data_IF_358489444451
#
_entry.id   IF_358489444451
#
_cell.length_a   1.000
_cell.length_b   1.000
_cell.length_c   1.000
_cell.angle_alpha   90.00
_cell.angle_beta   90.00
_cell.angle_gamma   90.00
#
_symmetry.space_group_name_H-M   'P 1'
#
loop_
_entity.id
_entity.type
_entity.pdbx_description
1 polymer ?
#
# COMPACT_ATOMS: atom_id res chain seq x y z
N UNK A 1 -7.20 13.62 22.56
CA UNK A 1 -6.96 14.00 21.08
C UNK A 1 -5.29 14.47 22.00
N UNK A 2 -4.69 13.93 21.41
CA UNK A 2 -3.01 14.61 21.50
C UNK A 2 -2.94 15.28 20.40
N UNK A 3 -2.71 16.67 20.61
CA UNK A 3 -2.58 17.62 19.74
C UNK A 3 -0.37 17.75 19.17
N UNK A 4 0.02 17.23 18.24
CA UNK A 4 1.46 17.04 18.43
C UNK A 4 1.77 18.64 18.03
N UNK A 5 1.82 19.52 18.77
CA UNK A 5 2.09 20.80 18.44
C UNK A 5 3.73 20.77 18.60
N UNK A 6 4.18 21.47 17.48
CA UNK A 6 5.53 21.74 17.56
C UNK A 6 5.41 23.14 17.20
N UNK A 7 7.18 23.68 17.38
CA UNK A 7 7.77 24.95 17.12
C UNK A 7 6.95 25.69 15.89
N UNK A 8 6.30 24.98 14.81
CA UNK A 8 5.92 25.76 13.82
C UNK A 8 4.23 25.13 13.61
N UNK A 9 3.55 24.98 14.47
CA UNK A 9 1.54 25.08 14.55
C UNK A 9 2.00 23.16 14.51
N UNK A 10 0.50 23.46 14.20
CA UNK A 10 -0.13 22.08 14.23
C UNK A 10 -0.23 21.50 13.01
N UNK A 11 0.71 20.22 12.56
CA UNK A 11 1.05 19.67 11.58
C UNK A 11 0.09 19.21 10.53
N UNK A 12 -0.82 18.82 10.89
CA UNK A 12 -1.88 18.22 10.35
C UNK A 12 -2.54 19.53 9.65
N UNK A 13 -3.09 20.92 10.10
CA UNK A 13 -3.22 22.05 9.94
C UNK A 13 -2.36 22.42 8.28
N UNK A 14 -1.00 22.24 8.33
CA UNK A 14 0.22 22.37 7.88
C UNK A 14 0.32 21.40 6.50
N UNK A 15 0.05 20.16 6.72
CA UNK A 15 -0.13 19.45 5.89
C UNK A 15 -1.48 19.78 5.11
N UNK A 16 -2.47 19.70 5.26
CA UNK A 16 -3.64 20.55 4.73
C UNK A 16 -3.31 21.46 4.17
N UNK A 17 -2.79 22.38 4.53
CA UNK A 17 -2.87 23.92 3.69
C UNK A 17 -1.85 23.64 2.93
N UNK A 18 -0.71 22.58 3.21
CA UNK A 18 0.20 22.14 2.03
C UNK A 18 -0.61 21.78 1.11
N UNK A 19 -0.92 20.78 1.12
CA UNK A 19 -1.82 20.11 -0.01
C UNK A 19 -2.75 21.20 -0.92
N UNK A 20 -4.05 21.93 0.29
CA UNK A 20 -4.56 23.04 -0.48
C UNK A 20 -3.71 23.97 -2.01
N UNK A 21 -2.29 24.64 -1.43
CA UNK A 21 -1.92 25.25 -1.87
C UNK A 21 -0.77 24.46 -3.19
N UNK A 22 -0.49 23.29 -2.84
CA UNK A 22 0.17 22.94 -3.88
C UNK A 22 -0.63 21.67 -5.12
N UNK A 23 -1.55 21.20 -4.32
CA UNK A 23 -2.53 20.53 -4.97
C UNK A 23 -3.30 21.04 -6.01
N UNK A 24 -3.15 22.62 -6.61
CA UNK A 24 -3.31 23.01 -7.90
C UNK A 24 -2.87 22.63 -9.12
N UNK A 25 -2.11 21.56 -8.73
CA UNK A 25 -1.41 20.30 -10.01
C UNK A 25 -1.86 19.33 -10.01
N UNK A 26 -2.58 18.71 -9.29
CA UNK A 26 -3.34 17.48 -9.32
C UNK A 26 -4.71 17.52 -9.87
N UNK A 27 -5.44 18.51 -10.31
CA UNK A 27 -6.69 18.85 -10.69
C UNK A 27 -6.36 18.54 -11.97
N UNK A 28 -5.95 17.52 -12.51
CA UNK A 28 -5.81 16.65 -14.30
C UNK A 28 -5.79 15.44 -14.41
N UNK A 29 -5.74 14.22 -13.02
CA UNK A 29 -6.14 13.44 -13.11
C UNK A 29 -6.83 12.61 -12.38
N UNK A 30 -7.72 11.90 -13.10
CA UNK A 30 -9.32 11.53 -13.11
C UNK A 30 -9.26 10.00 -11.76
N UNK A 31 -10.39 10.34 -11.28
CA UNK A 31 -10.28 9.28 -10.15
C UNK A 31 -9.82 7.72 -10.41
N UNK A 32 -9.69 7.25 -9.52
CA UNK A 32 -8.57 6.09 -9.39
C UNK A 32 -9.03 4.95 -8.16
N UNK A 33 -9.13 3.84 -8.91
CA UNK A 33 -9.59 2.65 -7.26
C UNK A 33 -8.46 2.61 -6.31
N UNK A 34 -7.12 3.12 -6.54
CA UNK A 34 -6.05 3.39 -5.39
C UNK A 34 -6.30 4.10 -4.37
N UNK A 35 -6.25 5.00 -4.68
CA UNK A 35 -6.85 6.46 -3.76
C UNK A 35 -8.00 5.92 -3.25
N UNK A 36 -8.82 5.97 -3.72
CA UNK A 36 -10.73 5.54 -3.80
C UNK A 36 -10.45 4.26 -2.11
N UNK A 37 -9.68 3.55 -2.83
CA UNK A 37 -9.78 2.33 -1.71
C UNK A 37 -8.77 3.04 -0.54
N UNK A 38 -7.97 2.91 -0.21
CA UNK A 38 -7.28 4.08 0.33
C UNK A 38 -8.00 4.58 1.47
N UNK A 39 -8.37 5.53 0.73
CA UNK A 39 -9.64 6.55 1.38
C UNK A 39 -10.60 5.87 2.40
N UNK A 40 -11.54 4.97 1.67
CA UNK A 40 -12.42 4.18 2.08
C UNK A 40 -12.03 3.14 3.49
N UNK A 41 -10.90 2.76 3.65
CA UNK A 41 -9.91 2.01 4.71
C UNK A 41 -9.52 3.19 5.77
N UNK A 42 -9.11 4.39 5.42
CA UNK A 42 -8.44 5.79 6.63
C UNK A 42 -9.49 6.49 7.36
N UNK A 43 -10.44 6.90 6.10
CA UNK A 43 -11.17 8.49 6.19
C UNK A 43 -12.30 7.43 7.70
N UNK A 44 -12.32 7.99 8.75
CA UNK A 44 -13.27 7.77 9.66
C UNK A 44 -14.74 8.17 9.46
N UNK A 45 -14.97 9.05 8.65
CA UNK A 45 -16.34 10.04 8.12
C UNK A 45 -16.96 9.72 7.18
N UNK A 46 -16.91 8.67 6.50
CA UNK A 46 -17.36 8.15 5.34
C UNK A 46 -18.03 7.72 5.88
N UNK A 47 -19.54 8.03 4.71
CA UNK A 47 -20.87 7.95 4.66
C UNK A 47 -20.78 6.23 3.93
N UNK A 48 -22.10 5.42 4.71
CA UNK A 48 -22.74 4.33 3.92
C UNK A 48 -23.03 4.54 2.13
N UNK A 49 -23.19 5.78 2.13
CA UNK A 49 -23.87 6.43 0.86
C UNK A 49 -22.79 6.71 -0.08
N UNK A 50 -21.24 7.08 0.49
CA UNK A 50 -19.84 7.45 -0.63
C UNK A 50 -19.59 6.18 -0.75
N UNK A 51 -19.60 5.00 0.67
CA UNK A 51 -18.88 3.70 0.60
C UNK A 51 -19.93 2.92 -0.86
N UNK A 52 -20.97 2.96 -1.09
CA UNK A 52 -21.73 2.52 -1.92
C UNK A 52 -21.71 3.15 -3.34
N UNK A 53 -21.15 4.42 -3.42
CA UNK A 53 -20.80 5.07 -4.55
C UNK A 53 -19.19 4.30 -4.80
N UNK A 54 -18.24 4.26 -4.07
CA UNK A 54 -17.10 4.03 -4.44
C UNK A 54 -17.02 2.55 -4.53
N UNK A 55 -17.80 1.24 -4.39
CA UNK A 55 -18.17 0.36 -4.74
C UNK A 55 -18.27 -0.03 -6.03
N UNK A 56 -19.95 0.59 -6.46
CA UNK A 56 -20.40 1.06 -7.57
C UNK A 56 -19.31 1.44 -8.72
N UNK A 57 -18.65 2.42 -8.08
CA UNK A 57 -17.38 3.23 -9.46
C UNK A 57 -16.39 1.76 -9.67
N UNK A 58 -16.17 1.22 -8.65
CA UNK A 58 -14.77 0.36 -9.03
C UNK A 58 -15.56 -1.02 -10.34
N UNK A 59 -16.99 -1.59 -9.42
CA UNK A 59 -17.35 -2.16 -10.45
C UNK A 59 -17.96 -1.73 -11.58
N UNK A 60 -18.27 -0.53 -12.04
CA UNK A 60 -18.13 -0.47 -13.48
C UNK A 60 -17.22 -0.52 -14.04
N UNK A 61 -15.82 -0.49 -13.47
CA UNK A 61 -14.69 -0.16 -14.26
C UNK A 61 -13.76 -1.42 -14.34
N UNK A 62 -14.33 -2.65 -14.47
CA UNK A 62 -13.93 -3.68 -14.05
C UNK A 62 -13.13 -4.17 -15.62
N UNK A 63 -12.24 -5.18 -16.15
CA UNK A 63 -11.41 -5.34 -17.22
C UNK A 63 -12.25 -6.75 -17.64
N UNK A 64 -12.26 -7.04 -18.82
CA UNK A 64 -13.34 -8.04 -18.89
C UNK A 64 -12.87 -9.78 -18.23
N UNK A 65 -11.45 -10.14 -17.27
CA UNK A 65 -11.67 -10.82 -16.72
C UNK A 65 -11.86 -10.66 -15.40
N UNK A 66 -12.81 -9.60 -15.20
CA UNK A 66 -13.58 -9.18 -14.00
C UNK A 66 -12.03 -8.54 -12.49
N UNK A 67 -11.59 -7.73 -13.25
CA UNK A 67 -9.98 -7.61 -12.41
C UNK A 67 -10.17 -5.71 -12.61
N UNK A 68 -9.82 -5.22 -11.28
CA UNK A 68 -10.59 -3.65 -11.49
C UNK A 68 -9.28 -2.81 -12.39
N UNK A 69 -10.10 -2.06 -12.92
CA UNK A 69 -8.97 -1.08 -13.37
C UNK A 69 -8.49 -0.19 -12.49
N UNK A 70 -7.10 0.61 -13.18
CA UNK A 70 -6.83 1.96 -11.68
C UNK A 70 -7.67 2.99 -12.28
N UNK A 71 -7.85 3.89 -13.29
CA UNK A 71 -8.80 4.75 -13.22
C UNK A 71 -10.15 4.44 -13.33
N UNK A 72 -10.89 5.48 -13.03
CA UNK A 72 -12.50 5.05 -12.54
C UNK A 72 -13.25 5.95 -13.93
N UNK A 73 -12.62 5.93 -15.33
CA UNK A 73 -12.33 6.45 -16.78
C UNK A 73 -12.59 5.56 -17.72
N UNK A 74 -13.63 5.26 -18.56
CA UNK A 74 -13.87 4.08 -19.59
C UNK A 74 -12.26 4.49 -20.60
N UNK A 75 -12.12 5.50 -20.87
CA UNK A 75 -11.29 5.56 -21.72
C UNK A 75 -9.37 5.59 -21.74
N UNK A 76 -9.25 5.26 -19.80
CA UNK A 76 -8.17 4.93 -19.32
C UNK A 76 -8.38 3.54 -18.91
N UNK A 77 -8.36 2.54 -19.50
CA UNK A 77 -8.33 0.79 -19.37
C UNK A 77 -7.10 0.35 -18.65
N UNK A 78 -6.58 0.85 -17.57
CA UNK A 78 -4.75 0.56 -17.47
C UNK A 78 -5.08 -0.30 -16.03
N UNK A 79 -4.49 -1.48 -16.20
CA UNK A 79 -4.42 -2.50 -14.98
C UNK A 79 -2.95 -2.34 -14.47
N UNK A 80 -2.95 -2.85 -12.80
CA UNK A 80 -1.92 -2.76 -12.23
C UNK A 80 -1.86 -3.87 -11.08
N UNK A 81 -1.31 -4.71 -10.46
CA UNK A 81 -1.64 -6.00 -10.07
C UNK A 81 -1.57 -5.23 -8.55
N UNK A 82 -0.48 -3.76 -8.08
CA UNK A 82 -0.20 -3.23 -6.56
C UNK A 82 -1.84 -2.65 -6.52
N UNK A 83 -2.06 -1.87 -7.35
CA UNK A 83 -3.64 -1.46 -7.46
C UNK A 83 -4.84 -2.46 -7.44
N UNK A 84 -5.18 -3.42 -8.08
CA UNK A 84 -5.76 -4.67 -7.70
C UNK A 84 -5.33 -5.05 -6.48
N UNK A 85 -4.15 -5.39 -6.15
CA UNK A 85 -4.03 -5.93 -4.24
C UNK A 85 -4.79 -4.65 -3.41
N UNK A 86 -4.72 -3.62 -3.58
CA UNK A 86 -5.34 -2.50 -2.87
C UNK A 86 -6.70 -2.69 -3.00
N UNK A 87 -7.25 -2.40 -3.14
CA UNK A 87 -8.91 -2.94 -4.07
C UNK A 87 -9.49 -4.17 -3.38
N UNK A 88 -8.44 -5.24 -3.44
CA UNK A 88 -8.51 -6.34 -3.08
C UNK A 88 -8.98 -6.41 -1.68
N UNK A 89 -7.68 -5.77 -0.69
CA UNK A 89 -7.45 -5.18 0.51
C UNK A 89 -8.80 -4.27 1.17
N UNK A 90 -9.40 -3.58 0.24
CA UNK A 90 -10.50 -2.96 0.40
C UNK A 90 -11.90 -3.18 0.26
N UNK A 91 -11.91 -4.26 -0.25
CA UNK A 91 -13.20 -5.30 -0.49
C UNK A 91 -13.20 -6.41 0.19
N UNK A 92 -11.90 -6.65 0.49
CA UNK A 92 -12.26 -8.18 1.83
C UNK A 92 -12.54 -7.53 2.97
N UNK A 93 -11.79 -6.43 3.52
CA UNK A 93 -12.07 -5.60 4.60
C UNK A 93 -13.51 -5.20 4.76
N UNK A 94 -14.31 -4.53 4.09
CA UNK A 94 -15.38 -4.13 4.04
C UNK A 94 -16.26 -5.04 3.49
N UNK A 95 -15.90 -7.09 3.48
CA UNK A 95 -17.34 -7.27 3.31
C UNK A 95 -18.06 -7.52 2.02
N UNK A 96 -16.95 -6.55 1.05
CA UNK A 96 -17.78 -6.63 -0.04
C UNK A 96 -16.66 -7.65 -1.72
N UNK A 97 -16.13 -8.75 -0.65
CA UNK A 97 -15.47 -9.13 -1.55
C UNK A 97 -15.88 -10.44 -2.90
N UNK A 98 -16.97 -10.91 -2.46
CA UNK A 98 -17.98 -11.84 -3.64
C UNK A 98 -18.31 -10.88 -4.90
N UNK A 99 -18.17 -9.49 -4.78
CA UNK A 99 -18.65 -8.87 -5.81
C UNK A 99 -16.71 -8.83 -6.99
N UNK A 100 -16.03 -9.45 -6.67
CA UNK A 100 -15.11 -9.30 -7.47
C UNK A 100 -14.09 -10.89 -7.17
N UNK A 101 -15.19 -12.12 -7.88
CA UNK A 101 -14.91 -13.56 -7.28
C UNK A 101 -13.58 -13.99 -7.75
N UNK A 102 -12.59 -13.58 -9.30
CA UNK A 102 -11.74 -13.12 -9.62
C UNK A 102 -10.32 -12.84 -9.32
N UNK A 103 -10.69 -11.92 -8.15
CA UNK A 103 -9.43 -10.96 -7.77
C UNK A 103 -8.56 -12.21 -7.01
N UNK A 104 -9.16 -12.84 -5.81
CA UNK A 104 -8.61 -13.57 -5.13
C UNK A 104 -7.30 -14.48 -5.55
N UNK A 105 -7.80 -15.43 -6.46
CA UNK A 105 -6.76 -16.73 -7.55
C UNK A 105 -6.22 -16.01 -8.14
N UNK A 106 -6.45 -14.56 -8.67
CA UNK A 106 -5.22 -14.21 -9.38
C UNK A 106 -4.14 -13.48 -8.62
N UNK A 107 -4.88 -12.80 -7.41
CA UNK A 107 -3.72 -12.82 -6.78
C UNK A 107 -2.27 -13.81 -5.99
N UNK A 108 -3.22 -14.69 -5.45
CA UNK A 108 -2.65 -15.42 -5.35
C UNK A 108 -2.08 -16.49 -6.50
N UNK A 109 -2.03 -16.33 -7.69
CA UNK A 109 -1.59 -17.09 -8.91
C UNK A 109 -0.13 -16.08 -8.85
N UNK A 110 -0.45 -14.84 -8.90
CA UNK A 110 0.86 -13.86 -8.69
C UNK A 110 1.99 -14.38 -7.99
N UNK A 111 1.67 -14.45 -6.55
CA UNK A 111 2.22 -14.89 -5.26
C UNK A 111 3.15 -16.02 -6.21
N UNK A 112 2.52 -16.53 -6.24
CA UNK A 112 2.73 -18.48 -6.80
C UNK A 112 3.80 -18.11 -7.88
N UNK A 113 3.87 -17.23 -9.12
CA UNK A 113 4.19 -17.16 -10.03
C UNK A 113 6.06 -16.69 -10.04
N UNK A 114 5.65 -15.67 -8.86
CA UNK A 114 6.44 -14.20 -8.62
C UNK A 114 6.13 -13.01 -9.43
N UNK A 115 5.49 -13.42 -10.40
CA UNK A 115 5.34 -11.90 -11.49
C UNK A 115 5.06 -10.61 -10.65
N UNK A 116 5.15 -10.77 -9.53
CA UNK A 116 4.87 -9.29 -9.06
C UNK A 116 6.10 -8.55 -8.46
N UNK A 117 7.21 -9.58 -9.15
CA UNK A 117 8.57 -8.72 -8.57
C UNK A 117 9.33 -8.18 -9.98
N UNK A 118 8.32 -8.30 -10.99
CA UNK A 118 8.47 -6.91 -12.34
C UNK A 118 8.08 -5.78 -12.07
N UNK A 119 7.49 -5.87 -10.82
CA UNK A 119 7.04 -4.50 -10.50
C UNK A 119 5.62 -4.09 -11.30
N UNK A 120 5.37 -2.82 -11.63
CA UNK A 120 4.07 -2.62 -12.29
C UNK A 120 4.58 -1.24 -13.27
N UNK A 121 3.13 -0.27 -14.17
CA UNK A 121 3.41 0.26 -15.13
C UNK A 121 3.54 1.86 -13.63
N UNK A 122 3.38 2.01 -12.73
CA UNK A 122 3.56 2.76 -11.78
C UNK A 122 4.12 2.55 -10.57
N UNK A 123 4.39 0.99 -9.98
CA UNK A 123 5.03 0.93 -8.86
C UNK A 123 6.17 -0.35 -9.05
N UNK A 124 7.22 0.42 -9.19
CA UNK A 124 8.86 -0.46 -9.07
C UNK A 124 9.32 -0.70 -8.23
N UNK A 125 8.63 -1.13 -7.10
CA UNK A 125 9.35 -1.56 -6.31
C UNK A 125 7.81 -2.71 -5.75
N UNK A 126 8.51 -3.96 -5.89
CA UNK A 126 7.19 -5.00 -5.92
C UNK A 126 7.12 -5.72 -4.17
N UNK A 127 7.63 -4.92 -3.21
CA UNK A 127 7.31 -4.95 -1.61
C UNK A 127 6.12 -4.63 -1.67
N UNK A 128 5.24 -3.14 -2.05
CA UNK A 128 4.24 -2.67 -2.32
C UNK A 128 3.18 -3.72 -1.85
N UNK A 129 3.28 -4.52 -3.23
CA UNK A 129 2.48 -5.93 -3.44
C UNK A 129 2.21 -6.67 -2.42
N UNK A 130 3.05 -7.16 -1.31
CA UNK A 130 3.26 -8.07 0.09
C UNK A 130 2.55 -7.36 0.94
N UNK A 131 3.29 -5.60 1.25
CA UNK A 131 2.53 -5.18 2.04
C UNK A 131 0.97 -5.12 2.35
N UNK A 132 0.73 -4.89 0.85
CA UNK A 132 -0.79 -4.19 1.15
C UNK A 132 -2.11 -5.73 1.25
N UNK A 133 -0.91 -6.78 0.92
CA UNK A 133 -1.87 -8.38 1.22
C UNK A 133 -1.70 -9.13 2.46
N UNK A 134 -0.62 -8.13 2.82
CA UNK A 134 -0.06 -8.61 4.50
C UNK A 134 -1.15 -7.92 5.47
N UNK A 135 -1.23 -6.95 5.03
CA UNK A 135 -2.36 -5.95 6.07
C UNK A 135 -3.23 -6.65 6.15
N UNK A 136 -4.09 -6.88 5.07
CA UNK A 136 -5.56 -7.84 5.12
C UNK A 136 -4.94 -9.26 5.58
N UNK A 137 -4.56 -10.27 5.46
CA UNK A 137 -4.14 -11.21 5.96
C UNK A 137 -4.00 -11.35 7.60
N UNK A 138 -3.11 -10.15 8.01
CA UNK A 138 -2.82 -9.98 9.72
C UNK A 138 -4.22 -9.45 10.58
N UNK A 139 -4.38 -8.48 9.71
CA UNK A 139 -6.13 -7.85 10.43
C UNK A 139 -7.48 -9.12 10.16
N UNK A 140 -6.92 -10.45 9.37
CA UNK A 140 -7.83 -11.19 9.96
C UNK A 140 -7.17 -13.04 9.71
N UNK A 141 -6.23 -12.48 10.64
CA UNK A 141 -5.57 -13.90 11.14
C UNK A 141 -6.22 -15.13 11.17
N UNK A 142 -7.38 -15.47 11.62
CA UNK A 142 -8.47 -16.43 11.97
C UNK A 142 -9.31 -16.92 10.70
N UNK A 143 -9.35 -16.32 9.51
CA UNK A 143 -9.95 -16.61 8.43
C UNK A 143 -9.27 -17.19 7.69
N UNK A 144 -10.10 -18.57 7.56
CA UNK A 144 -9.60 -19.71 6.65
C UNK A 144 -9.94 -19.17 5.09
N UNK A 145 -10.85 -18.60 4.61
CA UNK A 145 -10.60 -18.52 3.24
C UNK A 145 -9.27 -17.51 2.69
N UNK A 146 -8.07 -17.06 3.64
CA UNK A 146 -7.12 -16.31 3.69
C UNK A 146 -6.03 -17.35 3.39
N UNK A 147 -6.11 -18.82 4.24
CA UNK A 147 -5.07 -19.37 4.18
C UNK A 147 -4.38 -19.64 3.10
N UNK A 148 -4.21 -19.90 2.33
CA UNK A 148 -3.33 -19.93 0.92
C UNK A 148 -2.80 -18.68 0.38
N UNK A 149 -3.32 -17.59 0.60
CA UNK A 149 -2.65 -16.80 0.81
C UNK A 149 -1.35 -16.35 1.51
N UNK A 150 -2.27 -16.38 2.85
CA UNK A 150 -1.20 -16.20 3.89
C UNK A 150 -0.05 -17.54 3.85
N UNK A 151 -0.42 -18.31 3.39
CA UNK A 151 1.07 -19.23 3.25
C UNK A 151 2.48 -18.94 2.14
N UNK A 152 1.39 -18.63 0.94
CA UNK A 152 2.11 -17.87 -0.31
C UNK A 152 2.67 -16.69 0.36
N UNK A 153 2.35 -15.71 1.08
CA UNK A 153 3.08 -14.19 1.54
C UNK A 153 3.84 -14.68 2.21
N UNK A 154 3.58 -15.55 3.55
CA UNK A 154 4.88 -15.54 4.73
C UNK A 154 6.26 -16.29 3.62
N UNK A 155 5.84 -17.64 2.15
CA UNK A 155 7.22 -17.55 1.67
C UNK A 155 7.56 -16.61 1.41
N UNK A 156 6.59 -15.70 0.21
CA UNK A 156 7.77 -14.60 -0.50
C UNK A 156 7.99 -13.71 0.37
N UNK A 157 7.47 -13.22 1.54
CA UNK A 157 8.19 -12.27 2.59
C UNK A 157 9.49 -12.78 3.27
N UNK A 158 9.47 -13.75 3.71
CA UNK A 158 10.92 -14.76 4.51
C UNK A 158 11.81 -14.72 3.29
N UNK A 159 11.39 -15.07 1.68
CA UNK A 159 12.62 -15.19 0.92
C UNK A 159 13.23 -13.74 0.55
N UNK A 160 12.39 -12.73 0.57
CA UNK A 160 12.79 -11.57 0.35
C UNK A 160 13.55 -10.62 1.39
N UNK A 161 13.60 -11.14 2.52
CA UNK A 161 13.97 -10.11 3.49
C UNK A 161 15.52 -10.36 3.42
N UNK A 162 15.68 -9.01 3.38
CA UNK A 162 17.28 -8.12 3.55
C UNK A 162 17.78 -9.18 2.23
N UNK A 163 16.94 -8.90 0.46
CA UNK A 163 17.56 -9.19 -0.13
C UNK A 163 17.94 -7.92 -1.16
N UNK A 164 17.70 -7.23 -0.23
CA UNK A 164 18.34 -5.64 -0.77
C UNK A 164 18.49 -4.71 0.67
N UNK A 165 19.86 -3.42 0.05
CA UNK A 165 19.92 -2.23 1.62
C UNK A 165 18.88 -1.39 0.82
N UNK A 166 17.68 -1.47 0.23
CA UNK A 166 17.21 -0.31 -0.65
C UNK A 166 15.74 0.40 0.97
N UNK A 167 16.18 1.15 1.28
CA UNK A 167 15.45 1.62 2.82
C UNK A 167 13.79 1.51 2.59
N UNK A 168 13.12 1.65 0.99
CA UNK A 168 12.41 1.69 1.39
C UNK A 168 11.67 0.61 0.86
N UNK A 169 11.85 -0.76 0.41
CA UNK A 169 11.60 -1.88 0.52
C UNK A 169 11.55 -2.62 1.68
N UNK A 170 12.87 -2.38 2.54
CA UNK A 170 13.25 -3.03 4.02
C UNK A 170 11.47 -2.45 4.61
N UNK A 171 11.71 -1.13 4.63
CA UNK A 171 10.20 -0.48 5.77
C UNK A 171 9.00 -1.37 5.31
N UNK A 172 8.86 -1.45 4.23
CA UNK A 172 7.52 -2.54 3.66
C UNK A 172 7.52 -3.86 3.79
N UNK A 173 8.75 -4.76 3.55
CA UNK A 173 9.14 -6.04 3.63
C UNK A 173 8.93 -6.29 5.23
N UNK A 174 9.75 -5.61 6.22
CA UNK A 174 9.19 -5.20 7.96
C UNK A 174 7.96 -5.11 8.60
N UNK A 175 6.77 -4.42 7.84
CA UNK A 175 5.75 -4.22 8.17
C UNK A 175 4.87 -5.20 7.63
N UNK A 176 5.04 -5.57 6.74
CA UNK A 176 4.69 -7.19 6.50
C UNK A 176 4.71 -8.00 6.87
N UNK A 177 5.99 -8.68 7.39
CA UNK A 177 6.25 -9.77 8.35
C UNK A 177 5.83 -8.95 9.45
N UNK A 178 5.72 -8.39 10.13
CA UNK A 178 5.11 -8.20 11.51
C UNK A 178 3.80 -8.18 11.56
N UNK A 179 2.96 -7.89 10.38
CA UNK A 179 1.45 -8.30 10.36
C UNK A 179 1.31 -9.83 10.26
N UNK A 180 2.04 -10.67 9.96
CA UNK A 180 2.18 -12.16 9.85
C UNK A 180 2.72 -12.55 10.96
N UNK A 181 3.20 -11.78 11.75
CA UNK A 181 3.86 -12.48 13.43
C UNK A 181 5.40 -13.20 12.84
N UNK A 182 6.03 -12.42 11.77
CA UNK A 182 7.59 -13.13 11.48
C UNK A 182 8.09 -12.30 11.41
N UNK A 183 9.24 -12.61 12.44
CA UNK A 183 10.64 -12.21 12.90
C UNK A 183 11.43 -11.62 11.64
N UNK A 184 11.77 -10.40 10.97
CA UNK A 184 12.41 -9.38 10.12
C UNK A 184 13.33 -8.77 10.48
N UNK A 185 14.49 -9.29 11.48
CA UNK A 185 15.46 -8.76 12.04
C UNK A 185 16.55 -7.78 10.94
N UNK A 186 16.62 -8.57 9.78
CA UNK A 186 17.90 -8.03 8.48
C UNK A 186 16.79 -6.89 7.96
N UNK A 187 15.66 -6.74 7.82
CA UNK A 187 15.30 -5.27 7.56
C UNK A 187 15.52 -4.19 8.16
N UNK A 188 14.65 -4.76 9.70
CA UNK A 188 15.03 -3.84 10.94
C UNK A 188 16.48 -3.09 10.98
N UNK A 189 17.59 -4.23 10.97
CA UNK A 189 18.71 -3.55 10.67
C UNK A 189 19.47 -2.73 9.70
N UNK A 190 18.54 -2.89 8.45
CA UNK A 190 18.54 -2.41 7.16
C UNK A 190 18.06 -0.99 7.64
N UNK A 191 16.77 -0.41 8.50
CA UNK A 191 16.63 0.79 8.37
C UNK A 191 17.28 1.52 9.77
N UNK A 192 17.75 0.69 10.72
CA UNK A 192 18.48 1.29 12.14
C UNK A 192 20.06 1.97 11.46
N UNK A 193 20.70 0.94 10.65
CA UNK A 193 21.74 1.37 9.93
C UNK A 193 22.08 2.42 8.90
N UNK A 194 20.59 2.83 8.22
CA UNK A 194 20.92 4.08 7.25
C UNK A 194 19.90 5.26 7.73
N UNK A 195 19.50 5.03 9.26
CA UNK A 195 18.79 6.02 9.75
C UNK A 195 19.82 7.68 9.82
N UNK A 196 19.40 8.46 9.21
CA UNK A 196 20.40 9.67 9.09
C UNK A 196 20.58 10.56 10.47
N UNK A 197 21.16 11.42 10.51
CA UNK A 197 21.65 11.91 11.93
C UNK A 197 20.50 13.04 12.69
N UNK A 198 19.30 13.42 11.64
CA UNK A 198 18.25 13.96 11.86
C UNK A 198 16.90 13.17 12.49
N UNK A 199 17.30 11.61 12.45
CA UNK A 199 16.09 10.42 12.51
C UNK A 199 15.53 10.44 11.54
N UNK A 200 15.89 10.79 9.86
CA UNK A 200 15.22 10.25 9.09
C UNK A 200 15.99 9.41 7.78
N UNK A 201 15.23 9.44 7.02
CA UNK A 201 15.65 8.79 5.93
C UNK A 201 15.82 9.30 4.56
N UNK A 202 16.66 9.09 3.25
CA UNK A 202 16.83 9.93 2.22
C UNK A 202 15.45 9.55 1.25
N UNK A 203 14.80 10.66 0.65
CA UNK A 203 13.56 10.54 -0.29
C UNK A 203 14.35 9.07 -1.47
N UNK A 204 13.02 8.60 -0.82
CA UNK A 204 12.99 7.32 -1.76
C UNK A 204 11.92 8.11 -3.09
N UNK A 205 12.25 6.93 -4.37
CA UNK A 205 11.12 6.98 -4.98
C UNK A 205 9.67 5.89 -4.99
N UNK A 206 9.08 6.34 -4.60
CA UNK A 206 7.10 5.29 -4.18
C UNK A 206 6.56 4.92 -5.47
N UNK A 207 6.41 5.62 -6.78
CA UNK A 207 5.80 5.30 -7.76
C UNK A 207 6.31 6.22 -8.84
N UNK A 208 6.06 5.56 -10.18
CA UNK A 208 6.20 6.63 -11.29
C UNK A 208 4.93 6.75 -11.85
N UNK A 209 5.03 7.83 -13.41
CA UNK A 209 3.89 8.39 -14.11
C UNK A 209 4.27 7.15 -14.85
N UNK A 210 3.08 6.43 -15.84
CA UNK A 210 3.44 5.48 -16.43
C UNK A 210 3.55 6.04 -17.80
N UNK A 211 3.71 6.88 -18.41
CA UNK A 211 3.48 7.56 -19.54
C UNK A 211 5.42 8.55 -19.86
N UNK A 212 5.83 8.62 -18.57
CA UNK A 212 7.29 9.76 -18.64
C UNK A 212 7.88 8.89 -17.92
N UNK A 213 9.04 9.33 -17.67
CA UNK A 213 10.10 8.82 -16.83
C UNK A 213 10.41 9.91 -15.21
N UNK A 214 8.99 10.51 -14.97
CA UNK A 214 8.87 10.98 -13.81
C UNK A 214 8.34 10.23 -12.83
N UNK A 215 9.49 10.15 -11.79
CA UNK A 215 8.90 9.70 -10.46
C UNK A 215 8.23 10.82 -9.71
N UNK A 216 7.69 10.16 -8.13
CA UNK A 216 7.14 10.80 -7.32
C UNK A 216 7.71 9.80 -6.12
N UNK A 217 8.26 10.47 -5.15
CA UNK A 217 9.41 10.24 -4.05
C UNK A 217 8.58 11.21 -2.84
N UNK A 218 9.05 10.91 -1.57
CA UNK A 218 8.86 11.12 -0.51
C UNK A 218 9.47 11.18 0.84
N UNK A 219 10.39 11.91 1.29
CA UNK A 219 11.14 11.74 2.37
C UNK A 219 10.32 11.54 3.70
N UNK A 220 9.01 12.16 3.89
CA UNK A 220 8.21 12.08 4.87
C UNK A 220 7.89 10.84 4.77
N UNK A 221 7.30 10.17 3.86
CA UNK A 221 6.36 8.87 3.57
C UNK A 221 7.53 7.71 3.83
N UNK A 222 8.53 7.93 3.20
CA UNK A 222 9.90 6.81 3.81
C UNK A 222 9.88 6.82 5.63
N UNK A 223 10.17 8.04 5.81
CA UNK A 223 10.20 7.74 7.50
C UNK A 223 9.75 7.44 8.03
N UNK A 224 8.30 7.84 8.15
CA UNK A 224 6.95 7.68 8.62
C UNK A 224 6.72 6.27 8.71
N UNK A 225 7.13 5.31 7.45
CA UNK A 225 7.12 3.51 7.52
C UNK A 225 8.07 3.23 7.95
N UNK A 226 9.15 3.37 8.09
CA UNK A 226 10.74 2.94 8.74
C UNK A 226 10.28 3.24 9.89
N UNK A 227 10.08 4.64 10.49
CA UNK A 227 9.74 4.61 12.44
C UNK A 227 8.54 3.90 12.58
N UNK A 228 7.75 3.61 11.82
CA UNK A 228 6.64 2.56 12.16
C UNK A 228 7.13 1.04 12.69
N UNK A 229 8.06 0.81 11.34
CA UNK A 229 8.74 -0.77 11.20
C UNK A 229 9.34 -0.89 12.57
N UNK A 230 10.50 0.20 12.70
CA UNK A 230 11.43 0.27 13.83
C UNK A 230 10.77 -0.14 15.00
N UNK A 231 9.52 0.84 15.46
CA UNK A 231 8.63 0.96 16.70
C UNK A 231 8.13 -0.78 17.11
N UNK A 232 7.70 -1.12 15.95
CA UNK A 232 6.77 -2.11 16.11
C UNK A 232 7.77 -3.58 16.62
N UNK A 233 9.13 -3.76 15.87
CA UNK A 233 9.59 -4.41 16.53
C UNK A 233 10.15 -4.36 17.60
N UNK A 234 10.36 -3.49 18.32
CA UNK A 234 11.17 -3.53 19.87
C UNK A 234 9.57 -3.77 20.33
N UNK A 235 8.67 -3.38 20.10
CA UNK A 235 7.62 -4.33 20.90
C UNK A 235 7.21 -5.69 20.73
N UNK A 236 7.23 -5.81 19.94
CA UNK A 236 7.29 -7.27 19.49
C UNK A 236 8.34 -8.28 20.26
N UNK A 237 9.64 -7.55 20.48
CA UNK A 237 10.51 -7.94 21.14
C UNK A 237 10.75 -8.46 22.58
#
# INVERSE_FOLDING_TARGET
MTTLRNLFGDPVSRGLDFLSRNAKKLFLYPDDSDTTSLAMLVLDDITPEEEAIAVKQILSHLSPDGLPYCWLQTCRPRFCHVICANVFRYFYLSNQIDKLPKVYQYLCRLLQTEAYLLGTRYYDNPDWFLFLLSDVCGKLSSDKALSEMRCLLTWQIQDRMGCDRKVFGAALRSLAAQSLGIDNKRDVKTLLETQQMDGGWGRQWLWKYGKEAVKIGSRGFVTAMAVRAIKQAREDA
#
